data_IF_803970243720
#
_entry.id   IF_803970243720
#
_cell.length_a   1.000
_cell.length_b   1.000
_cell.length_c   1.000
_cell.angle_alpha   90.00
_cell.angle_beta   90.00
_cell.angle_gamma   90.00
#
_symmetry.space_group_name_H-M   'P 1'
#
loop_
_entity.id
_entity.type
_entity.pdbx_description
1 polymer ?
#
# COMPACT_ATOMS: atom_id res chain seq x y z
N UNK A 1 23.86 -6.04 -39.83
CA UNK A 1 22.93 -5.15 -40.86
C UNK A 1 24.42 -4.00 -41.29
N UNK A 2 25.42 -4.07 -40.99
CA UNK A 2 26.38 -3.41 -41.19
C UNK A 2 26.32 -1.69 -41.60
N UNK A 3 25.42 -1.53 -40.20
CA UNK A 3 24.66 0.12 -40.61
C UNK A 3 25.27 1.47 -39.72
N UNK A 4 25.80 2.43 -39.90
CA UNK A 4 26.33 3.04 -39.43
C UNK A 4 25.85 3.67 -38.18
N UNK A 5 26.36 3.75 -36.66
CA UNK A 5 25.86 3.94 -35.98
C UNK A 5 26.39 5.18 -35.75
N UNK A 6 25.14 6.41 -35.53
CA UNK A 6 25.46 7.81 -35.08
C UNK A 6 25.01 8.34 -33.72
N UNK A 7 26.12 9.08 -32.86
CA UNK A 7 25.46 9.72 -31.98
C UNK A 7 24.56 10.89 -32.29
N UNK A 8 24.27 11.18 -31.28
CA UNK A 8 23.09 12.18 -31.21
C UNK A 8 23.06 13.06 -30.13
N UNK A 9 23.45 12.78 -29.19
CA UNK A 9 24.03 13.69 -28.16
C UNK A 9 25.37 14.16 -27.88
N UNK A 10 25.56 15.45 -27.74
CA UNK A 10 26.97 15.61 -27.50
C UNK A 10 28.33 14.95 -26.70
N UNK A 11 29.25 14.20 -27.13
CA UNK A 11 29.91 13.50 -26.19
C UNK A 11 29.66 12.70 -25.42
N UNK A 12 28.86 11.82 -26.42
CA UNK A 12 28.09 10.17 -25.99
C UNK A 12 28.80 9.15 -26.71
N UNK A 13 29.54 8.52 -25.80
CA UNK A 13 29.86 6.83 -26.22
C UNK A 13 28.44 6.32 -26.46
N UNK A 14 28.55 5.59 -27.84
CA UNK A 14 27.50 4.62 -28.83
C UNK A 14 28.24 3.13 -28.80
N UNK A 15 29.62 2.86 -28.60
CA UNK A 15 30.43 2.25 -29.32
C UNK A 15 30.21 0.64 -28.83
N UNK A 16 29.38 0.30 -27.03
CA UNK A 16 28.79 -0.28 -26.52
C UNK A 16 27.54 -1.03 -26.62
N UNK A 17 27.13 0.28 -26.02
CA UNK A 17 25.62 0.65 -25.79
C UNK A 17 24.65 1.56 -26.34
N UNK A 18 23.43 1.61 -26.19
CA UNK A 18 23.18 2.93 -26.49
C UNK A 18 23.04 4.15 -25.20
N UNK A 19 23.26 5.03 -25.64
CA UNK A 19 22.86 6.32 -24.89
C UNK A 19 21.56 7.13 -24.27
N UNK A 20 21.01 6.71 -23.10
CA UNK A 20 19.99 6.64 -23.11
C UNK A 20 19.62 7.38 -21.71
N UNK A 21 20.62 8.40 -21.59
CA UNK A 21 20.28 10.24 -20.89
C UNK A 21 19.26 10.79 -21.40
N UNK A 22 18.49 11.41 -20.19
CA UNK A 22 17.05 12.68 -20.31
C UNK A 22 18.03 13.54 -20.74
N UNK A 23 19.41 14.28 -20.43
CA UNK A 23 19.85 15.27 -20.19
C UNK A 23 20.95 15.49 -21.46
N UNK A 24 21.78 16.40 -22.28
CA UNK A 24 22.50 16.58 -23.40
C UNK A 24 22.26 17.36 -24.22
N UNK A 25 23.00 17.61 -25.26
CA UNK A 25 22.79 18.93 -26.68
C UNK A 25 22.76 17.78 -27.62
N UNK A 26 21.96 17.40 -28.35
CA UNK A 26 21.59 17.58 -29.69
C UNK A 26 22.36 17.55 -30.85
N UNK A 27 22.66 16.88 -31.29
CA UNK A 27 24.03 16.81 -32.52
C UNK A 27 23.66 16.08 -33.94
N UNK A 28 24.37 15.97 -35.01
CA UNK A 28 24.08 15.59 -36.23
C UNK A 28 22.78 15.10 -36.40
N UNK A 29 21.50 16.32 -36.23
CA UNK A 29 19.99 16.18 -37.00
C UNK A 29 19.77 17.23 -37.22
N UNK A 30 19.53 17.17 -38.61
CA UNK A 30 19.02 15.89 -39.78
C UNK A 30 20.28 15.44 -40.00
N UNK A 31 20.19 14.72 -40.75
CA UNK A 31 21.66 14.55 -42.08
C UNK A 31 20.59 14.77 -43.59
N UNK A 32 20.87 16.44 -43.73
CA UNK A 32 20.34 16.91 -44.66
C UNK A 32 21.23 16.47 -46.22
N UNK A 33 21.69 15.05 -46.14
CA UNK A 33 22.32 14.88 -47.60
C UNK A 33 21.69 13.83 -47.47
N UNK A 34 20.72 13.00 -46.93
CA UNK A 34 20.01 11.69 -46.93
C UNK A 34 18.58 12.04 -46.73
N UNK A 35 18.38 12.76 -46.37
CA UNK A 35 16.73 12.85 -46.12
C UNK A 35 16.41 14.61 -46.73
N UNK A 36 16.23 14.76 -47.72
CA UNK A 36 16.09 16.05 -49.07
C UNK A 36 14.59 16.42 -48.10
N UNK A 37 13.74 15.98 -47.56
CA UNK A 37 12.33 15.89 -47.43
C UNK A 37 12.08 16.10 -45.97
N UNK A 38 13.23 16.51 -45.14
CA UNK A 38 13.05 17.12 -43.66
C UNK A 38 13.93 18.29 -43.84
N UNK A 39 13.32 19.36 -43.34
CA UNK A 39 13.85 20.77 -43.17
C UNK A 39 13.80 20.91 -41.25
N UNK A 40 13.06 19.59 -40.29
CA UNK A 40 13.32 20.21 -38.97
C UNK A 40 14.89 19.38 -38.79
N UNK A 41 15.47 20.59 -37.93
CA UNK A 41 16.70 20.55 -37.39
C UNK A 41 16.77 20.58 -35.87
N UNK A 42 17.02 19.63 -35.21
CA UNK A 42 17.12 19.57 -33.58
C UNK A 42 18.41 19.68 -32.81
N UNK A 43 19.67 20.22 -34.21
CA UNK A 43 21.13 20.82 -33.46
C UNK A 43 20.96 21.76 -32.66
N UNK A 44 21.94 21.79 -31.02
CA UNK A 44 21.57 22.48 -30.19
C UNK A 44 20.74 23.08 -29.43
N UNK A 45 19.81 21.70 -29.08
CA UNK A 45 18.75 22.00 -28.91
C UNK A 45 18.76 21.04 -27.72
N UNK A 46 18.40 21.25 -26.03
CA UNK A 46 18.59 20.40 -25.21
C UNK A 46 17.90 19.10 -25.61
N UNK A 47 17.82 17.52 -24.95
CA UNK A 47 17.06 16.59 -25.21
C UNK A 47 15.39 16.97 -25.67
N UNK A 48 15.48 17.38 -24.54
CA UNK A 48 13.62 18.02 -23.63
C UNK A 48 13.06 18.71 -24.71
N UNK A 49 13.85 19.74 -25.08
CA UNK A 49 13.25 20.93 -26.27
C UNK A 49 13.42 19.64 -27.65
N UNK A 50 14.29 19.04 -28.12
CA UNK A 50 14.33 18.51 -29.54
C UNK A 50 13.15 16.81 -29.50
N UNK A 51 12.28 17.12 -28.55
CA UNK A 51 11.11 15.86 -28.32
C UNK A 51 9.97 17.21 -28.87
N UNK A 52 9.86 17.76 -27.84
CA UNK A 52 8.30 18.71 -27.68
C UNK A 52 8.90 19.28 -29.50
N UNK A 53 9.86 19.74 -30.21
CA UNK A 53 9.88 20.22 -31.38
C UNK A 53 9.49 19.34 -32.39
N UNK A 54 10.05 18.16 -32.08
CA UNK A 54 9.48 16.87 -33.02
C UNK A 54 8.20 17.03 -32.89
N UNK A 55 7.65 16.24 -31.44
CA UNK A 55 6.53 16.30 -31.67
C UNK A 55 5.08 17.29 -32.24
N UNK A 56 5.48 18.54 -32.19
CA UNK A 56 4.83 19.58 -32.89
C UNK A 56 5.15 19.59 -34.09
N UNK A 57 6.22 18.96 -35.00
CA UNK A 57 6.58 18.96 -36.33
C UNK A 57 5.70 17.83 -37.10
N UNK A 58 5.86 16.53 -36.24
CA UNK A 58 5.09 15.30 -36.51
C UNK A 58 3.61 15.70 -36.74
N UNK A 59 2.83 16.71 -35.53
CA UNK A 59 1.92 17.31 -36.12
C UNK A 59 1.49 18.12 -37.00
N UNK A 60 2.08 19.13 -36.99
CA UNK A 60 1.78 20.14 -37.65
C UNK A 60 1.94 19.56 -39.47
N UNK A 61 2.66 18.23 -39.77
CA UNK A 61 2.95 18.01 -41.07
C UNK A 61 1.86 16.93 -41.70
N UNK A 62 1.24 16.63 -40.28
CA UNK A 62 0.36 14.98 -40.64
C UNK A 62 1.07 13.93 -40.62
N UNK A 63 2.82 13.75 -40.06
CA UNK A 63 3.58 12.77 -40.57
C UNK A 63 2.99 11.79 -39.41
N UNK A 64 2.13 11.51 -38.19
CA UNK A 64 1.56 10.72 -37.29
C UNK A 64 0.64 11.62 -36.25
N UNK A 65 0.67 11.26 -35.05
CA UNK A 65 0.62 11.35 -33.59
C UNK A 65 0.80 11.18 -32.92
N UNK A 66 1.20 11.94 -31.97
CA UNK A 66 1.59 11.86 -30.57
C UNK A 66 0.90 10.86 -29.61
N UNK A 67 0.76 9.43 -29.18
CA UNK A 67 0.19 8.79 -28.13
C UNK A 67 1.14 8.47 -27.18
N UNK A 68 0.10 8.83 -25.80
CA UNK A 68 0.76 8.78 -24.37
C UNK A 68 0.62 6.77 -23.87
N UNK A 69 1.77 6.46 -23.46
CA UNK A 69 1.53 5.09 -23.51
C UNK A 69 2.01 4.42 -22.22
N UNK A 70 0.96 4.41 -21.84
CA UNK A 70 1.21 4.23 -19.94
C UNK A 70 1.39 2.72 -20.00
N UNK A 71 2.67 2.82 -18.97
CA UNK A 71 3.12 1.31 -18.35
C UNK A 71 2.81 1.06 -16.89
N UNK A 72 1.68 0.73 -16.47
CA UNK A 72 0.89 0.23 -15.24
C UNK A 72 1.15 -1.22 -15.27
N UNK A 73 1.45 -1.31 -13.53
CA UNK A 73 0.61 -3.30 -13.78
C UNK A 73 -0.69 -2.86 -13.76
N UNK A 74 -1.23 -4.29 -14.22
CA UNK A 74 -2.63 -4.86 -14.07
C UNK A 74 -2.93 -4.83 -12.11
N UNK A 75 -3.89 -4.32 -12.21
CA UNK A 75 -4.40 -4.35 -10.69
C UNK A 75 -6.04 -5.35 -10.80
N UNK A 76 -5.84 -6.27 -10.01
CA UNK A 76 -6.63 -7.53 -9.53
C UNK A 76 -7.29 -6.92 -8.54
N UNK A 77 -8.89 -6.47 -8.70
CA UNK A 77 -9.29 -5.99 -8.44
C UNK A 77 -10.25 -7.07 -7.74
N UNK A 78 -9.99 -8.00 -7.71
CA UNK A 78 -10.33 -9.22 -6.70
C UNK A 78 -9.55 -10.02 -5.44
N UNK A 79 -10.18 -10.50 -4.34
CA UNK A 79 -9.60 -11.59 -3.58
C UNK A 79 -9.86 -12.45 -3.67
N UNK A 80 -9.29 -13.81 -3.09
CA UNK A 80 -9.58 -14.97 -2.30
C UNK A 80 -9.99 -14.99 -1.38
N UNK A 81 -10.84 -14.28 -0.58
CA UNK A 81 -11.12 -14.18 1.09
C UNK A 81 -12.91 -14.13 1.28
N UNK A 82 -13.22 -14.67 2.00
CA UNK A 82 -14.50 -14.70 2.07
C UNK A 82 -15.21 -13.27 2.74
N UNK A 83 -14.33 -12.23 3.26
CA UNK A 83 -14.29 -11.23 4.28
C UNK A 83 -14.23 -10.05 3.39
N UNK A 84 -15.14 -9.39 2.49
CA UNK A 84 -15.03 -8.23 1.33
C UNK A 84 -16.72 -8.21 0.92
N UNK A 85 -16.50 -7.28 0.19
CA UNK A 85 -18.13 -7.12 -0.67
C UNK A 85 -18.21 -8.29 -1.97
N UNK A 86 -19.46 -8.47 -1.99
CA UNK A 86 -19.38 -9.83 -2.92
C UNK A 86 -19.58 -9.01 -4.70
N UNK A 87 -18.66 -9.49 -5.25
CA UNK A 87 -19.37 -9.18 -6.53
C UNK A 87 -20.51 -9.27 -6.88
N UNK A 88 -21.20 -8.73 -7.80
CA UNK A 88 -22.90 -8.66 -7.84
C UNK A 88 -22.52 -9.44 -9.58
N UNK A 89 -21.90 -10.33 -9.53
CA UNK A 89 -21.63 -11.07 -11.23
C UNK A 89 -22.14 -12.62 -11.12
N UNK A 90 -22.26 -13.08 -12.10
CA UNK A 90 -22.90 -14.30 -12.54
C UNK A 90 -22.28 -15.03 -13.31
N UNK A 91 -21.82 -16.18 -14.01
CA UNK A 91 -21.07 -16.41 -14.88
C UNK A 91 -22.09 -17.85 -15.96
N UNK A 92 -22.58 -16.95 -17.75
CA UNK A 92 -23.21 -17.80 -18.53
C UNK A 92 -21.95 -18.05 -19.68
N UNK A 93 -22.13 -18.62 -19.76
CA UNK A 93 -20.95 -19.61 -20.84
C UNK A 93 -19.64 -18.93 -20.79
N UNK A 94 -18.88 -18.67 -19.51
CA UNK A 94 -17.85 -18.62 -19.14
C UNK A 94 -17.33 -16.75 -19.30
N UNK A 95 -18.78 -16.29 -19.06
CA UNK A 95 -18.89 -14.61 -19.33
C UNK A 95 -19.40 -14.35 -18.42
N UNK A 96 -18.80 -12.95 -17.98
CA UNK A 96 -19.59 -12.25 -16.93
C UNK A 96 -20.54 -11.51 -16.79
N UNK A 97 -22.07 -12.01 -16.25
CA UNK A 97 -23.28 -10.67 -16.11
C UNK A 97 -23.15 -10.24 -14.96
N UNK A 98 -23.81 -8.80 -14.73
CA UNK A 98 -24.15 -8.58 -13.70
C UNK A 98 -25.57 -8.71 -13.08
N UNK A 99 -25.62 -8.80 -11.84
CA UNK A 99 -26.66 -8.85 -11.27
C UNK A 99 -28.28 -7.89 -11.56
N UNK A 100 -29.17 -7.87 -11.46
CA UNK A 100 -30.13 -6.58 -11.31
C UNK A 100 -29.86 -5.71 -10.36
N UNK A 101 -29.51 -4.39 -10.42
CA UNK A 101 -29.69 -3.40 -9.32
C UNK A 101 -30.81 -3.15 -8.18
N UNK A 102 -32.21 -3.92 -9.16
CA UNK A 102 -33.36 -3.85 -7.97
C UNK A 102 -32.99 -5.34 -6.65
N UNK A 103 -31.93 -6.17 -7.19
CA UNK A 103 -31.95 -7.07 -6.36
C UNK A 103 -30.52 -6.63 -5.79
N UNK A 104 -30.28 -5.59 -4.91
CA UNK A 104 -28.90 -5.20 -4.20
C UNK A 104 -29.64 -5.20 -2.90
N UNK A 105 -28.98 -5.41 -2.39
CA UNK A 105 -27.27 -5.89 -1.61
C UNK A 105 -27.55 -7.27 -1.92
N UNK A 106 -26.32 -7.16 -2.71
CA UNK A 106 -25.86 -8.91 -2.51
C UNK A 106 -25.10 -9.72 -1.43
N UNK A 107 -25.73 -10.00 -0.21
CA UNK A 107 -25.01 -10.70 1.06
C UNK A 107 -24.11 -11.67 0.78
N UNK A 108 -22.71 -11.90 1.47
CA UNK A 108 -22.02 -12.67 2.20
C UNK A 108 -23.15 -14.26 2.39
N UNK A 109 -22.89 -15.09 1.81
CA UNK A 109 -23.81 -16.47 2.19
C UNK A 109 -22.58 -17.35 3.49
N UNK A 110 -23.39 -18.12 4.50
CA UNK A 110 -22.74 -18.98 5.26
C UNK A 110 -21.80 -19.36 4.92
N UNK A 111 -20.67 -19.85 5.13
CA UNK A 111 -19.44 -20.94 4.94
C UNK A 111 -19.32 -21.82 6.09
N UNK A 112 -19.13 -22.82 5.77
CA UNK A 112 -18.19 -23.41 6.92
C UNK A 112 -17.03 -24.01 7.41
N UNK A 113 -16.04 -22.74 6.62
CA UNK A 113 -14.70 -22.46 6.55
C UNK A 113 -14.34 -21.20 5.76
N UNK A 114 -13.59 -20.70 5.95
CA UNK A 114 -13.06 -19.67 5.92
C UNK A 114 -11.39 -19.84 5.06
N UNK A 115 -11.53 -20.87 4.67
CA UNK A 115 -10.19 -21.11 4.39
C UNK A 115 -10.45 -21.86 2.62
N UNK A 116 -9.71 -21.78 1.73
CA UNK A 116 -9.73 -22.11 -0.07
C UNK A 116 -10.56 -23.74 0.63
N UNK A 117 -11.26 -24.07 -0.85
CA UNK A 117 -10.94 -25.60 -0.87
C UNK A 117 -10.66 -26.33 -0.92
N UNK A 118 -10.67 -27.41 -1.34
CA UNK A 118 -9.46 -28.21 -1.61
C UNK A 118 -8.94 -28.59 -3.03
N UNK A 119 -9.92 -28.28 -3.87
CA UNK A 119 -9.68 -27.75 -5.14
C UNK A 119 -8.88 -26.39 -5.21
N UNK A 120 -8.46 -25.77 -4.62
CA UNK A 120 -8.38 -24.50 -5.01
C UNK A 120 -9.09 -22.98 -4.91
N UNK A 121 -10.59 -23.42 -4.85
CA UNK A 121 -10.98 -22.29 -5.37
C UNK A 121 -11.12 -21.09 -3.44
N UNK A 122 -11.76 -20.13 -3.73
CA UNK A 122 -11.68 -19.22 -2.86
C UNK A 122 -13.18 -19.43 -1.76
N UNK A 123 -12.82 -18.98 -0.41
CA UNK A 123 -13.64 -19.56 0.78
C UNK A 123 -15.44 -19.81 0.18
N UNK A 124 -15.83 -18.80 -0.50
CA UNK A 124 -16.94 -18.22 -1.18
C UNK A 124 -17.54 -19.88 -2.11
N UNK A 125 -16.47 -20.88 -2.28
CA UNK A 125 -16.44 -21.94 -2.89
C UNK A 125 -16.93 -23.63 -1.79
N UNK A 126 -17.04 -23.04 -0.60
CA UNK A 126 -17.75 -23.93 0.39
C UNK A 126 -19.12 -23.66 0.81
N UNK A 127 -19.60 -22.63 -0.23
CA UNK A 127 -21.18 -21.95 0.21
C UNK A 127 -22.34 -22.90 -0.76
N UNK A 128 -23.17 -23.26 0.61
CA UNK A 128 -24.56 -24.38 -0.72
C UNK A 128 -25.06 -23.78 -1.58
N UNK A 129 -25.46 -22.45 -0.79
CA UNK A 129 -26.48 -21.29 -1.06
C UNK A 129 -25.77 -19.68 -1.95
N UNK A 130 -25.12 -20.07 -3.15
CA UNK A 130 -24.58 -19.24 -3.90
C UNK A 130 -24.49 -19.84 -5.43
N UNK A 131 -25.72 -19.62 -5.72
CA UNK A 131 -26.20 -19.69 -7.52
C UNK A 131 -27.21 -18.82 -7.69
N UNK A 132 -27.61 -17.52 -8.88
CA UNK A 132 -28.40 -16.54 -9.22
C UNK A 132 -29.26 -17.34 -10.27
N UNK A 133 -30.28 -17.50 -9.66
CA UNK A 133 -31.85 -17.67 -10.55
C UNK A 133 -31.83 -16.41 -11.09
N UNK A 134 -31.58 -16.21 -12.32
CA UNK A 134 -32.10 -15.21 -13.55
C UNK A 134 -33.46 -14.92 -13.72
N UNK A 135 -34.37 -15.57 -13.27
CA UNK A 135 -36.21 -15.52 -13.91
C UNK A 135 -36.56 -15.49 -12.00
N UNK A 136 -36.38 -15.36 -11.21
CA UNK A 136 -36.46 -15.21 -9.97
C UNK A 136 -35.47 -14.31 -9.03
N UNK A 137 -34.50 -14.04 -9.65
CA UNK A 137 -33.76 -12.33 -9.41
C UNK A 137 -33.33 -12.71 -7.98
N UNK A 138 -32.67 -14.10 -7.38
CA UNK A 138 -32.48 -14.20 -6.42
C UNK A 138 -31.47 -15.13 -5.73
N UNK A 139 -30.47 -15.75 -5.11
CA UNK A 139 -29.78 -16.26 -4.60
C UNK A 139 -30.40 -17.42 -4.15
N UNK A 140 -30.11 -18.62 -5.00
CA UNK A 140 -30.40 -20.07 -4.40
C UNK A 140 -29.00 -20.87 -4.48
N UNK A 141 -29.71 -22.64 -4.01
CA UNK A 141 -28.99 -23.63 -3.80
C UNK A 141 -28.31 -23.66 -4.79
N UNK A 142 -27.02 -23.94 -4.75
CA UNK A 142 -26.00 -24.33 -5.88
C UNK A 142 -26.35 -25.79 -6.84
N UNK A 143 -26.95 -26.65 -5.84
CA UNK A 143 -27.60 -28.02 -6.43
C UNK A 143 -28.29 -27.50 -7.70
N UNK A 144 -29.31 -26.76 -8.01
CA UNK A 144 -29.87 -25.87 -8.67
C UNK A 144 -29.76 -25.44 -10.02
N UNK A 145 -28.00 -24.83 -10.01
CA UNK A 145 -27.33 -24.57 -11.19
C UNK A 145 -27.73 -25.55 -12.21
N UNK A 146 -27.88 -25.06 -13.42
CA UNK A 146 -29.02 -25.74 -15.20
C UNK A 146 -28.06 -24.74 -16.05
N UNK A 147 -27.17 -23.81 -15.67
CA UNK A 147 -26.50 -23.46 -16.99
C UNK A 147 -27.64 -23.04 -17.90
N UNK A 148 -28.91 -22.84 -17.90
CA UNK A 148 -30.00 -22.07 -18.62
C UNK A 148 -30.72 -20.96 -18.00
N UNK A 149 -30.84 -21.19 -16.81
CA UNK A 149 -31.76 -19.52 -15.90
C UNK A 149 -31.44 -19.82 -14.86
N UNK A 150 -30.43 -20.88 -14.33
CA UNK A 150 -29.62 -20.85 -13.07
C UNK A 150 -28.24 -20.85 -13.11
N UNK A 151 -27.65 -19.70 -12.80
CA UNK A 151 -25.83 -19.70 -12.93
C UNK A 151 -24.96 -19.33 -11.59
N UNK A 152 -23.74 -19.94 -11.65
CA UNK A 152 -22.67 -19.50 -10.98
C UNK A 152 -22.44 -17.95 -10.39
N UNK A 153 -22.63 -17.68 -8.80
CA UNK A 153 -21.95 -16.50 -8.84
C UNK A 153 -20.33 -16.44 -8.43
N UNK A 154 -20.20 -14.99 -8.87
CA UNK A 154 -18.18 -15.01 -8.40
C UNK A 154 -18.03 -15.21 -7.02
N UNK A 155 -16.98 -16.44 -7.20
CA UNK A 155 -16.43 -16.24 -5.22
C UNK A 155 -15.20 -15.49 -5.23
N UNK A 156 -15.12 -15.07 -6.00
CA UNK A 156 -14.21 -14.20 -5.33
C UNK A 156 -14.55 -12.62 -4.54
N UNK A 157 -13.89 -12.09 -3.67
CA UNK A 157 -14.37 -10.77 -3.30
C UNK A 157 -13.85 -9.52 -3.43
N UNK A 158 -13.99 -8.49 -3.57
CA UNK A 158 -13.65 -7.37 -3.41
C UNK A 158 -12.43 -7.08 -2.48
N UNK A 159 -11.55 -6.07 -2.66
CA UNK A 159 -10.42 -6.07 -1.73
C UNK A 159 -10.89 -5.20 -0.98
N UNK A 160 -10.80 -4.95 0.44
CA UNK A 160 -10.86 -4.40 1.74
C UNK A 160 -11.05 -2.62 1.90
N UNK A 161 -10.31 -2.49 1.06
CA UNK A 161 -10.42 -1.19 0.62
C UNK A 161 -11.64 -0.40 -0.47
N UNK A 162 -12.52 -1.32 -1.28
CA UNK A 162 -13.24 -1.50 -2.09
C UNK A 162 -14.49 -0.22 -1.40
N UNK A 163 -14.57 -0.67 -0.12
CA UNK A 163 -15.95 0.00 1.07
C UNK A 163 -15.40 1.25 1.25
N UNK A 164 -13.83 1.26 1.70
CA UNK A 164 -13.18 2.36 2.70
C UNK A 164 -12.68 3.37 1.57
N UNK A 165 -12.56 3.36 0.74
CA UNK A 165 -12.31 4.31 -0.59
C UNK A 165 -13.42 5.25 -0.99
N UNK A 166 -14.37 5.20 -0.32
CA UNK A 166 -15.96 6.08 -0.31
C UNK A 166 -15.89 6.50 0.80
N UNK A 167 -16.09 5.84 1.76
CA UNK A 167 -16.62 5.98 3.34
C UNK A 167 -17.10 7.29 3.59
N UNK A 168 -16.25 8.65 3.76
CA UNK A 168 -16.81 9.67 3.92
C UNK A 168 -17.82 10.17 3.09
N UNK A 169 -18.16 9.54 2.40
CA UNK A 169 -19.28 10.04 1.73
C UNK A 169 -20.56 9.26 1.76
N UNK A 170 -20.54 8.10 2.18
CA UNK A 170 -21.14 7.46 3.36
C UNK A 170 -21.13 7.76 4.77
N UNK A 171 -20.44 8.38 5.38
CA UNK A 171 -20.61 9.42 6.76
C UNK A 171 -21.19 10.43 6.40
N UNK A 172 -21.64 11.21 5.71
CA UNK A 172 -22.31 12.48 5.38
C UNK A 172 -23.67 11.85 5.26
N UNK A 173 -24.14 10.52 4.85
CA UNK A 173 -25.67 10.31 4.55
C UNK A 173 -25.47 9.07 5.45
N UNK A 174 -25.72 8.74 6.17
CA UNK A 174 -25.33 7.36 7.03
C UNK A 174 -26.97 6.54 7.18
N UNK A 175 -27.88 7.11 6.49
CA UNK A 175 -29.33 6.59 6.70
C UNK A 175 -30.06 6.41 5.66
N UNK A 176 -29.35 6.70 4.83
CA UNK A 176 -29.26 6.69 2.99
C UNK A 176 -29.69 5.52 2.78
N UNK A 177 -30.67 4.59 2.10
CA UNK A 177 -31.29 2.81 1.69
C UNK A 177 -31.53 3.51 0.12
N UNK A 178 -31.38 4.66 -0.61
CA UNK A 178 -31.43 4.29 -2.32
C UNK A 178 -29.96 4.67 -3.00
N UNK A 179 -29.13 5.59 -1.96
CA UNK A 179 -28.14 6.60 -2.79
C UNK A 179 -26.74 6.18 -1.75
N UNK A 180 -25.59 6.09 -2.51
CA UNK A 180 -24.48 6.56 -1.79
C UNK A 180 -24.42 7.31 -0.51
N UNK A 181 -24.91 8.54 -1.33
CA UNK A 181 -25.05 10.28 -0.34
C UNK A 181 -26.07 10.96 -1.11
N UNK A 182 -27.05 11.34 -0.87
CA UNK A 182 -28.01 12.47 -1.54
C UNK A 182 -27.05 13.73 -1.66
N UNK A 183 -27.40 14.08 -3.45
CA UNK A 183 -26.81 15.36 -3.85
C UNK A 183 -26.73 16.69 -3.17
N UNK A 184 -27.54 16.99 -2.41
CA UNK A 184 -27.85 18.13 -1.52
C UNK A 184 -27.33 18.22 -0.24
N UNK A 185 -26.80 16.83 0.17
CA UNK A 185 -25.85 16.40 1.64
C UNK A 185 -24.53 16.61 1.40
N UNK A 186 -24.41 15.77 0.00
CA UNK A 186 -22.94 16.20 -0.67
C UNK A 186 -22.35 17.42 -1.07
N UNK A 187 -23.76 18.09 -1.66
CA UNK A 187 -23.46 19.99 -2.35
C UNK A 187 -23.50 20.40 -0.42
N UNK A 188 -23.95 20.22 0.06
CA UNK A 188 -24.05 20.86 1.64
C UNK A 188 -22.35 20.55 2.07
N UNK A 189 -22.45 19.16 2.12
CA UNK A 189 -20.66 18.94 2.93
C UNK A 189 -19.61 19.36 2.22
N UNK A 190 -19.56 19.25 1.15
CA UNK A 190 -18.67 19.03 0.11
C UNK A 190 -17.55 18.18 0.40
N UNK A 191 -16.33 18.45 -0.20
CA UNK A 191 -15.00 18.08 0.25
C UNK A 191 -14.58 17.61 2.01
N UNK A 192 -14.07 16.58 2.41
CA UNK A 192 -13.21 16.84 3.78
C UNK A 192 -12.56 18.39 3.89
N UNK A 193 -12.79 18.95 4.91
CA UNK A 193 -12.09 19.98 5.45
C UNK A 193 -10.55 19.69 5.47
N UNK A 194 -10.61 18.94 6.55
CA UNK A 194 -9.45 17.97 7.20
C UNK A 194 -9.36 16.88 7.68
N UNK A 195 -8.67 16.07 6.81
CA UNK A 195 -8.08 14.88 6.84
C UNK A 195 -6.78 14.26 7.56
N UNK A 196 -7.20 13.60 8.48
CA UNK A 196 -5.91 12.76 9.33
C UNK A 196 -5.65 11.52 9.17
N UNK A 197 -4.29 11.30 9.07
CA UNK A 197 -3.79 9.79 8.71
C UNK A 197 -2.55 9.83 8.52
N UNK A 198 -1.94 8.46 9.25
CA UNK A 198 -0.46 8.14 8.78
C UNK A 198 -0.27 7.89 7.46
N UNK A 199 0.99 8.41 7.57
CA UNK A 199 1.76 8.30 5.55
C UNK A 199 2.07 6.78 5.45
N UNK A 200 1.30 5.82 6.38
CA UNK A 200 1.20 4.63 5.51
C UNK A 200 0.00 4.09 4.70
N UNK A 201 -0.82 4.98 4.72
CA UNK A 201 -1.93 5.40 3.69
C UNK A 201 -1.71 5.96 2.70
N UNK A 202 -0.46 6.81 2.31
CA UNK A 202 0.10 7.26 1.19
C UNK A 202 -0.14 6.41 -0.29
N UNK A 203 0.52 5.21 -0.30
CA UNK A 203 0.36 4.26 -1.12
C UNK A 203 -0.65 3.24 -1.10
N UNK A 204 -1.87 3.76 -0.26
CA UNK A 204 -3.27 2.60 -0.83
C UNK A 204 -4.55 3.66 -0.50
N UNK A 205 -5.00 3.66 1.28
CA UNK A 205 -6.19 4.54 1.11
C UNK A 205 -5.95 5.79 0.45
N UNK A 206 -5.24 6.69 0.39
CA UNK A 206 -5.44 8.25 -0.25
C UNK A 206 -5.18 7.53 -1.83
N UNK A 207 -4.77 6.95 -2.14
CA UNK A 207 -4.46 6.97 -3.61
C UNK A 207 -6.11 6.53 -4.31
N UNK A 208 -6.37 5.26 -3.58
CA UNK A 208 -7.70 4.26 -3.87
C UNK A 208 -8.88 5.54 -3.72
N UNK A 209 -8.78 6.51 -2.35
CA UNK A 209 -9.84 6.81 -2.12
C UNK A 209 -9.99 8.24 -3.27
N UNK A 210 -8.52 8.90 -3.14
CA UNK A 210 -8.68 9.89 -4.50
C UNK A 210 -9.12 9.40 -5.85
N UNK A 211 -8.70 8.34 -6.02
CA UNK A 211 -9.17 7.72 -7.29
C UNK A 211 -11.03 7.33 -7.69
N UNK A 212 -11.54 7.12 -6.60
CA UNK A 212 -12.83 6.48 -6.31
C UNK A 212 -13.79 7.95 -6.48
N UNK A 213 -13.55 8.64 -5.65
CA UNK A 213 -13.83 9.98 -5.54
C UNK A 213 -13.80 10.86 -7.14
N UNK A 214 -12.84 10.62 -8.14
CA UNK A 214 -12.94 11.03 -9.12
C UNK A 214 -13.70 10.57 -10.20
N UNK A 215 -13.13 9.11 -9.82
CA UNK A 215 -14.35 8.25 -10.63
C UNK A 215 -16.45 8.89 -10.30
N UNK A 216 -16.44 8.90 -9.04
CA UNK A 216 -18.15 9.16 -9.06
C UNK A 216 -17.95 10.29 -9.14
N UNK A 217 -17.11 11.58 -9.43
CA UNK A 217 -17.49 12.68 -10.02
C UNK A 217 -17.61 13.10 -11.57
N UNK A 218 -17.07 12.41 -12.20
CA UNK A 218 -17.28 11.64 -13.47
C UNK A 218 -18.63 10.76 -13.66
N UNK A 219 -18.81 10.69 -12.85
CA UNK A 219 -20.26 9.43 -13.29
C UNK A 219 -21.44 10.78 -12.78
N UNK A 220 -21.17 11.50 -12.09
CA UNK A 220 -22.05 12.33 -11.12
C UNK A 220 -22.85 12.53 -10.19
N UNK A 221 -22.03 11.25 -9.48
CA UNK A 221 -22.23 10.96 -8.25
C UNK A 221 -21.74 11.65 -7.30
N UNK A 222 -20.57 12.39 -7.07
CA UNK A 222 -19.88 13.37 -6.62
C UNK A 222 -20.04 14.23 -6.62
N UNK A 223 -20.36 15.77 -6.02
CA UNK A 223 -20.49 17.33 -6.21
C UNK A 223 -18.66 17.45 -6.43
N UNK A 224 -18.13 17.11 -5.99
CA UNK A 224 -16.21 17.61 -5.65
C UNK A 224 -15.23 16.52 -6.66
N UNK A 225 -14.22 17.32 -7.63
CA UNK A 225 -13.20 16.66 -8.07
C UNK A 225 -12.46 15.37 -6.96
N UNK A 226 -12.08 16.27 -6.09
CA UNK A 226 -11.22 16.26 -5.24
C UNK A 226 -11.40 15.75 -3.35
N UNK A 227 -11.37 14.96 -3.13
CA UNK A 227 -12.06 14.52 -1.70
C UNK A 227 -11.75 15.19 -0.74
N UNK A 228 -10.70 15.56 -0.44
CA UNK A 228 -10.00 16.11 0.85
C UNK A 228 -9.03 17.37 0.39
N UNK A 229 -9.69 18.63 1.57
CA UNK A 229 -9.20 19.92 1.37
C UNK A 229 -7.39 20.15 1.78
N UNK A 230 -7.80 19.69 2.86
CA UNK A 230 -6.23 19.80 3.87
C UNK A 230 -6.09 17.89 4.35
N UNK A 231 -4.73 17.49 4.00
CA UNK A 231 -4.64 15.82 5.01
C UNK A 231 -3.39 16.70 5.66
N UNK A 232 -3.46 15.92 6.76
CA UNK A 232 -2.40 15.79 7.92
C UNK A 232 -1.91 15.06 7.94
N UNK A 233 -0.42 14.71 7.71
CA UNK A 233 0.00 13.17 8.75
C UNK A 233 0.87 12.96 9.55
N UNK A 234 0.07 12.65 10.47
CA UNK A 234 0.66 12.56 11.78
C UNK A 234 2.20 11.62 11.58
N UNK A 235 3.11 12.18 12.40
CA UNK A 235 4.24 11.37 12.59
C UNK A 235 4.67 10.47 13.11
N UNK A 236 5.26 9.22 13.01
CA UNK A 236 5.34 7.80 13.73
C UNK A 236 5.55 7.97 15.14
N UNK A 237 4.97 7.52 16.31
CA UNK A 237 5.65 7.72 17.61
C UNK A 237 6.56 6.10 17.46
N UNK A 238 7.82 6.54 18.04
CA UNK A 238 8.99 5.59 17.99
C UNK A 238 9.43 4.81 19.19
N UNK A 239 9.31 3.63 19.47
CA UNK A 239 10.15 3.06 20.59
C UNK A 239 11.78 2.94 20.48
N UNK A 240 12.27 2.92 22.07
CA UNK A 240 13.62 2.79 22.24
C UNK A 240 13.39 1.13 22.42
N UNK A 241 14.47 0.74 21.30
CA UNK A 241 14.29 -0.53 21.23
C UNK A 241 16.18 -1.13 21.99
N UNK A 242 16.07 -1.94 22.71
CA UNK A 242 17.00 -2.15 23.71
C UNK A 242 18.32 -3.72 22.73
N UNK A 243 19.62 -3.47 22.78
CA UNK A 243 20.20 -4.71 22.11
C UNK A 243 20.99 -5.43 23.15
N UNK A 244 21.01 -6.70 23.05
CA UNK A 244 21.99 -7.75 23.34
C UNK A 244 23.00 -7.77 22.50
N UNK A 245 24.14 -8.58 22.97
CA UNK A 245 25.52 -8.94 21.70
C UNK A 245 26.09 -10.04 21.84
N UNK A 246 25.53 -11.14 20.97
CA UNK A 246 25.97 -12.60 21.18
C UNK A 246 27.03 -12.42 20.36
N UNK A 247 28.10 -13.25 21.02
CA UNK A 247 29.09 -13.66 20.84
C UNK A 247 28.78 -14.64 19.76
N UNK A 248 29.66 -14.71 18.41
CA UNK A 248 29.63 -15.43 17.42
C UNK A 248 29.15 -17.05 17.44
N UNK A 249 28.82 -17.91 16.77
CA UNK A 249 28.48 -19.28 17.27
C UNK A 249 28.69 -19.98 18.92
N UNK A 250 28.15 -19.00 19.45
CA UNK A 250 27.63 -19.36 20.90
C UNK A 250 26.63 -18.58 21.59
N UNK A 251 26.28 -19.45 22.46
CA UNK A 251 25.32 -18.72 23.65
C UNK A 251 25.83 -17.85 25.06
N UNK A 252 27.03 -17.20 24.06
CA UNK A 252 27.42 -16.38 25.31
C UNK A 252 27.22 -14.77 25.07
N UNK A 253 27.06 -13.65 25.63
CA UNK A 253 26.23 -12.74 25.65
C UNK A 253 27.32 -11.73 26.42
N UNK A 254 27.48 -10.62 25.59
CA UNK A 254 28.91 -9.61 26.00
C UNK A 254 28.27 -8.06 25.93
N UNK A 255 28.27 -7.11 27.48
CA UNK A 255 27.99 -6.16 27.56
C UNK A 255 28.12 -5.26 26.43
N UNK A 256 28.05 -4.22 27.20
CA UNK A 256 28.18 -2.93 25.23
C UNK A 256 29.14 -2.47 25.22
N UNK A 257 29.93 -1.77 26.81
CA UNK A 257 31.31 -1.88 26.57
C UNK A 257 32.33 -2.40 26.16
N UNK A 258 32.13 -4.15 26.05
CA UNK A 258 32.88 -4.76 26.20
C UNK A 258 33.04 -5.57 24.65
N UNK A 259 31.99 -5.25 23.79
CA UNK A 259 31.34 -5.82 22.80
C UNK A 259 32.58 -5.68 21.26
N UNK A 260 33.47 -4.82 21.37
CA UNK A 260 34.28 -4.49 20.35
C UNK A 260 35.33 -5.72 20.55
N UNK A 261 35.53 -6.33 21.88
CA UNK A 261 36.47 -7.48 22.46
C UNK A 261 36.57 -8.60 21.06
N UNK A 262 35.07 -9.05 20.65
CA UNK A 262 34.78 -10.30 20.05
C UNK A 262 34.01 -9.79 19.14
N UNK A 263 34.09 -11.12 18.24
CA UNK A 263 32.52 -10.85 17.03
C UNK A 263 31.21 -11.10 17.38
N UNK A 264 30.98 -9.84 17.43
CA UNK A 264 29.03 -10.32 18.15
C UNK A 264 27.98 -9.84 16.82
N UNK A 265 26.82 -10.44 16.79
CA UNK A 265 26.06 -10.63 16.88
C UNK A 265 25.03 -9.64 17.71
N UNK A 266 24.39 -8.62 17.11
CA UNK A 266 23.21 -7.36 17.87
C UNK A 266 21.60 -8.61 17.71
N UNK A 267 21.08 -8.32 18.75
CA UNK A 267 19.91 -9.01 18.74
C UNK A 267 18.94 -7.97 19.67
N UNK A 268 17.49 -7.94 19.37
CA UNK A 268 16.56 -7.51 19.44
C UNK A 268 16.06 -7.61 20.95
N UNK A 269 16.34 -7.20 21.66
CA UNK A 269 15.23 -7.62 23.49
C UNK A 269 14.23 -6.82 24.05
N UNK A 270 13.14 -7.67 24.47
CA UNK A 270 12.09 -7.22 25.43
C UNK A 270 12.57 -6.29 25.85
N UNK A 271 11.68 -4.65 25.98
CA UNK A 271 12.09 -3.61 26.68
C UNK A 271 11.32 -3.58 28.35
N UNK A 272 10.28 -4.88 28.34
CA UNK A 272 10.27 -5.47 29.11
C UNK A 272 11.26 -5.85 30.59
N UNK A 273 11.95 -6.20 29.87
CA UNK A 273 13.49 -7.06 30.92
C UNK A 273 14.72 -6.26 31.05
N UNK A 274 14.36 -5.09 30.63
CA UNK A 274 15.73 -4.24 30.50
C UNK A 274 15.43 -2.87 31.61
N UNK A 275 15.60 -2.60 32.19
CA UNK A 275 15.83 -1.13 33.54
C UNK A 275 16.93 -0.78 33.22
N UNK A 276 16.79 0.94 32.61
CA UNK A 276 17.74 1.96 33.10
C UNK A 276 19.18 1.41 32.28
N UNK A 277 18.60 0.99 30.93
CA UNK A 277 19.77 0.08 30.20
C UNK A 277 20.65 -1.28 30.98
N UNK A 278 20.32 -1.75 31.96
CA UNK A 278 20.45 -2.61 32.65
C UNK A 278 19.29 -4.42 32.27
N UNK A 279 19.87 -4.97 31.54
CA UNK A 279 19.46 -6.55 31.84
C UNK A 279 19.08 -7.21 32.79
N UNK A 280 17.78 -7.44 32.69
CA UNK A 280 17.25 -8.61 33.60
C UNK A 280 18.15 -10.19 33.52
N UNK A 281 18.55 -10.69 33.82
CA UNK A 281 19.46 -12.02 33.20
C UNK A 281 18.40 -13.49 33.28
N UNK A 282 17.75 -12.86 34.58
CA UNK A 282 16.75 -14.17 35.08
C UNK A 282 15.79 -14.64 33.92
N UNK A 283 15.20 -12.99 33.51
CA UNK A 283 14.31 -12.72 33.03
C UNK A 283 14.35 -12.75 31.52
N UNK A 284 15.96 -12.57 31.14
CA UNK A 284 15.85 -13.19 29.74
C UNK A 284 16.33 -14.47 29.56
N UNK A 285 16.50 -15.13 30.28
CA UNK A 285 16.81 -16.68 30.40
C UNK A 285 15.78 -17.07 30.30
N UNK A 286 15.08 -16.63 30.75
CA UNK A 286 13.06 -17.30 31.18
C UNK A 286 12.52 -16.71 29.43
N UNK A 287 12.93 -15.69 29.11
CA UNK A 287 12.67 -14.95 27.67
C UNK A 287 12.02 -15.97 26.32
N UNK A 288 13.35 -16.97 26.32
CA UNK A 288 12.82 -18.15 25.53
C UNK A 288 13.74 -18.72 25.63
N UNK A 289 13.14 -20.41 24.89
CA UNK A 289 14.33 -21.46 25.39
C UNK A 289 15.57 -21.98 25.47
N UNK A 290 15.73 -20.74 23.66
CA UNK A 290 17.07 -20.64 23.84
C UNK A 290 18.36 -20.16 24.41
N UNK A 291 17.67 -19.22 25.04
CA UNK A 291 18.46 -18.86 26.42
C UNK A 291 18.39 -18.59 27.48
N UNK A 292 17.68 -20.34 27.35
CA UNK A 292 17.94 -20.84 29.40
C UNK A 292 19.31 -21.09 29.37
N UNK A 293 20.33 -21.35 28.98
CA UNK A 293 21.61 -21.63 29.52
C UNK A 293 22.94 -20.42 28.59
N UNK A 294 22.02 -19.04 28.77
CA UNK A 294 22.65 -18.34 28.13
C UNK A 294 24.02 -17.59 29.42
N UNK A 295 25.14 -17.63 29.44
CA UNK A 295 26.27 -17.33 29.81
C UNK A 295 26.88 -15.64 29.23
N UNK A 296 27.14 -14.74 30.32
CA UNK A 296 27.04 -13.45 30.19
C UNK A 296 28.28 -12.87 30.49
N UNK A 297 29.36 -12.05 30.05
CA UNK A 297 29.82 -11.61 30.11
C UNK A 297 30.25 -10.05 30.61
N UNK A 298 29.95 -9.76 31.84
CA UNK A 298 29.44 -8.13 32.84
C UNK A 298 30.45 -7.31 32.66
N UNK A 299 30.08 -6.05 32.82
CA UNK A 299 30.78 -4.99 33.05
C UNK A 299 30.30 -4.63 34.77
N UNK A 300 31.00 -4.47 35.66
CA UNK A 300 31.31 -4.27 37.19
C UNK A 300 29.84 -4.88 37.17
N UNK A 301 29.65 -6.18 36.99
CA UNK A 301 28.89 -6.93 37.72
C UNK A 301 27.46 -7.10 36.98
N UNK A 302 27.14 -6.24 36.00
CA UNK A 302 25.96 -5.78 35.31
C UNK A 302 26.37 -6.38 34.03
N UNK A 303 24.62 -6.50 33.27
CA UNK A 303 25.39 -6.33 31.86
C UNK A 303 24.61 -5.03 31.09
N UNK A 304 24.97 -4.45 30.50
CA UNK A 304 24.29 -2.75 29.54
C UNK A 304 23.64 -3.27 28.26
N UNK A 305 23.16 -3.01 28.07
CA UNK A 305 22.06 -3.01 26.92
C UNK A 305 22.73 -1.86 25.78
N UNK A 306 22.85 -1.95 24.23
CA UNK A 306 23.15 -1.25 23.45
C UNK A 306 21.43 -0.33 23.49
N UNK A 307 21.14 0.78 22.67
CA UNK A 307 19.82 1.09 22.38
C UNK A 307 19.66 1.95 21.11
N UNK A 308 18.72 2.11 20.59
CA UNK A 308 18.20 2.84 19.27
C UNK A 308 16.77 3.32 19.55
N UNK A 309 16.69 4.32 18.67
CA UNK A 309 15.13 5.19 18.60
C UNK A 309 14.69 4.40 17.39
N UNK A 310 13.96 3.48 17.16
CA UNK A 310 13.22 2.53 16.06
C UNK A 310 11.79 2.70 15.64
N UNK A 311 11.07 2.16 14.84
CA UNK A 311 9.65 2.00 14.40
C UNK A 311 9.44 1.23 15.85
N UNK A 312 7.98 1.69 16.09
CA UNK A 312 7.82 0.24 17.36
C UNK A 312 6.80 -1.29 16.30
N UNK A 313 8.08 -2.38 16.76
CA UNK A 313 6.77 -3.26 15.95
C UNK A 313 7.61 -4.37 17.32
N UNK A 314 6.21 -5.64 17.02
CA UNK A 314 6.29 -6.56 17.78
C UNK A 314 7.84 -7.56 17.64
N UNK A 315 8.35 -7.42 16.29
CA UNK A 315 9.50 -8.10 15.95
C UNK A 315 11.04 -7.50 16.73
N UNK A 316 10.83 -5.80 17.06
CA UNK A 316 11.73 -5.46 18.05
C UNK A 316 11.49 -5.33 19.14
N UNK A 317 10.56 -6.01 19.86
CA UNK A 317 10.49 -5.52 21.19
C UNK A 317 10.40 -4.89 21.58
N UNK A 318 10.08 -3.05 21.31
CA UNK A 318 10.16 -2.52 22.03
C UNK A 318 8.82 -1.61 21.64
N UNK A 319 7.46 -2.30 21.57
CA UNK A 319 6.30 -1.81 21.41
C UNK A 319 5.50 -1.62 23.08
N UNK A 320 5.13 -0.17 23.20
CA UNK A 320 4.75 -0.12 24.79
C UNK A 320 3.04 -0.04 25.02
N UNK A 321 2.57 -1.19 25.38
CA UNK A 321 1.20 -1.09 25.36
C UNK A 321 0.48 -0.49 26.43
N UNK A 322 -0.78 0.72 25.48
CA UNK A 322 -1.41 1.68 25.85
C UNK A 322 -1.93 1.41 27.30
N UNK A 323 -2.41 0.25 27.60
CA UNK A 323 -3.26 -0.48 28.55
C UNK A 323 -2.54 -0.21 29.65
N UNK A 324 -1.33 -1.03 29.61
CA UNK A 324 -0.25 -0.70 30.87
C UNK A 324 0.22 0.70 31.27
N UNK A 325 0.26 1.40 30.38
CA UNK A 325 0.55 3.02 31.13
C UNK A 325 -0.83 3.33 31.38
N UNK A 326 -2.09 3.43 30.54
CA UNK A 326 -3.70 3.63 31.27
C UNK A 326 -3.40 3.10 32.64
N UNK A 327 -3.38 2.21 32.99
CA UNK A 327 -3.41 1.45 34.69
C UNK A 327 -2.85 1.72 35.39
N UNK A 328 -1.26 2.11 34.79
CA UNK A 328 -0.21 2.73 36.15
C UNK A 328 0.08 4.39 35.96
N UNK A 329 -0.44 5.04 35.03
CA UNK A 329 -0.84 6.92 35.19
C UNK A 329 -1.57 7.32 35.23
N UNK A 330 -3.08 6.63 34.29
CA UNK A 330 -4.23 7.24 33.89
C UNK A 330 -4.69 7.31 32.37
N UNK A 331 -5.76 7.51 32.11
CA UNK A 331 -5.54 7.91 31.06
C UNK A 331 -5.63 8.93 30.26
N UNK A 332 -5.96 10.05 30.92
CA UNK A 332 -5.71 11.54 30.68
C UNK A 332 -4.06 11.52 30.94
N UNK A 333 -3.34 10.86 31.80
CA UNK A 333 -2.07 11.20 31.78
C UNK A 333 -1.24 11.28 30.34
N UNK A 334 -1.78 9.95 29.60
CA UNK A 334 -1.26 9.28 28.77
C UNK A 334 -1.85 10.44 27.35
N UNK A 335 -2.74 10.49 27.12
CA UNK A 335 -3.45 11.66 26.60
C UNK A 335 -2.48 12.59 26.31
N UNK A 336 -3.29 13.45 27.53
CA UNK A 336 -1.79 14.92 27.95
C UNK A 336 -0.50 14.80 27.43
N UNK A 337 -0.15 13.16 27.61
CA UNK A 337 1.69 13.05 27.45
C UNK A 337 1.85 13.28 25.99
N UNK A 338 0.91 12.29 24.94
CA UNK A 338 0.74 12.48 23.38
C UNK A 338 0.74 13.53 22.86
N UNK A 339 0.02 14.80 23.61
CA UNK A 339 -0.16 16.43 23.11
C UNK A 339 1.00 17.14 23.41
N UNK A 340 1.93 16.61 24.78
CA UNK A 340 2.40 17.48 25.06
C UNK A 340 4.13 17.07 24.15
N UNK A 341 4.32 15.50 23.14
CA UNK A 341 5.47 15.35 22.73
C UNK A 341 5.79 16.38 21.30
N UNK A 342 5.14 16.95 21.28
CA UNK A 342 5.32 18.45 19.80
C UNK A 342 4.50 18.16 18.98
N UNK A 343 5.30 18.90 17.76
CA UNK A 343 4.26 19.11 16.22
C UNK A 343 3.68 17.65 15.99
N UNK A 344 2.23 17.24 15.54
CA UNK A 344 1.72 16.09 15.22
C UNK A 344 2.51 15.69 14.03
N UNK A 345 2.86 16.46 13.08
CA UNK A 345 3.55 15.94 11.91
C UNK A 345 4.88 15.25 11.90
N UNK A 346 5.80 15.48 12.93
CA UNK A 346 6.89 15.31 13.20
C UNK A 346 6.83 13.73 14.32
N UNK A 347 7.59 12.58 13.81
CA UNK A 347 7.75 11.35 14.32
C UNK A 347 8.95 11.73 15.52
N UNK A 348 8.44 11.00 16.42
CA UNK A 348 9.10 11.26 18.30
C UNK A 348 8.99 10.17 18.76
N UNK A 349 10.41 9.95 19.69
CA UNK A 349 10.66 8.89 20.56
C UNK A 349 9.19 8.79 21.68
N UNK A 350 9.36 7.77 22.20
CA UNK A 350 8.53 7.53 23.15
C UNK A 350 8.77 7.67 24.76
#
# INVERSE_FOLDING_TARGET
FGLEIRPLVEGCDVSEESFDAKEGIVCNSPRLDVTPYCDLSLNGLTIKEAIETTKKYVKEHNLGRVKVNYRLRDAIFSRQRYWGEPFPVYYKDGMPYMIDEASLPLELPEVAKFLPTETGEPPLGHATKWAWDTVNKCVIENEKIDHVTVFPLELNTMPGFAGSSAYYLRYMDPHNHQALVDPKIDQYWKNVDLYVGGTEHATGHLIYSRFWNKFLYDMGVSVMEEPFQKLVNQGMIQGRSNFVYRIKDTNTFVSLNLKDQYEVTPIHVDVNIVSNDILDLEAFKAWRPEYKTAEFILEDGKYVCGWAVEKMSKSMFNVVNPDMIVEKYGADTLRMYEMFLGPVEQSKPW
#
